data_IF_913134330676
#
_entry.id   IF_913134330676
#
_cell.length_a   1.000
_cell.length_b   1.000
_cell.length_c   1.000
_cell.angle_alpha   90.00
_cell.angle_beta   90.00
_cell.angle_gamma   90.00
#
_symmetry.space_group_name_H-M   'P 1'
#
loop_
_entity.id
_entity.type
_entity.pdbx_description
1 polymer ?
#
# COMPACT_ATOMS: atom_id res chain seq x y z
N UNK A 1 14.31 -1.26 -29.23
CA UNK A 1 13.79 -0.02 -28.57
C UNK A 1 14.92 1.19 -28.83
N UNK A 2 15.93 1.28 -28.81
CA UNK A 2 16.73 2.58 -29.08
C UNK A 2 16.75 3.03 -30.75
N UNK A 3 16.79 2.01 -31.48
CA UNK A 3 16.88 2.67 -33.13
C UNK A 3 15.00 3.19 -33.37
N UNK A 4 14.66 2.58 -32.92
CA UNK A 4 13.09 2.63 -33.15
C UNK A 4 13.00 4.35 -32.30
N UNK A 5 13.42 4.48 -31.19
CA UNK A 5 13.08 5.90 -30.70
C UNK A 5 14.16 6.98 -31.14
N UNK A 6 15.18 6.59 -31.53
CA UNK A 6 15.75 7.76 -31.55
C UNK A 6 16.20 7.98 -33.22
N UNK A 7 16.02 7.12 -34.10
CA UNK A 7 16.31 6.70 -35.41
C UNK A 7 14.96 6.34 -36.59
N UNK A 8 13.99 6.74 -36.10
CA UNK A 8 12.75 6.26 -36.75
C UNK A 8 13.00 5.40 -37.50
N UNK A 9 13.36 4.21 -36.63
CA UNK A 9 14.10 2.69 -37.95
C UNK A 9 12.87 1.63 -37.68
N UNK A 10 11.72 2.42 -38.19
CA UNK A 10 10.26 1.32 -38.75
C UNK A 10 10.65 0.18 -38.57
N UNK A 11 11.56 -1.06 -39.24
CA UNK A 11 11.49 -2.45 -38.76
C UNK A 11 11.41 -2.58 -37.64
N UNK A 12 12.24 -1.67 -36.66
CA UNK A 12 12.05 -2.15 -35.06
C UNK A 12 10.67 -1.94 -34.31
N UNK A 13 9.98 -0.98 -34.87
CA UNK A 13 9.37 -0.75 -34.29
C UNK A 13 7.94 -1.17 -33.56
N UNK A 14 8.31 -2.58 -33.79
CA UNK A 14 7.26 -3.31 -33.11
C UNK A 14 7.57 -4.10 -31.20
N UNK A 15 7.13 -4.42 -31.06
CA UNK A 15 6.77 -4.92 -29.56
C UNK A 15 8.15 -6.12 -29.64
N UNK A 16 8.68 -6.65 -28.78
CA UNK A 16 9.33 -7.74 -28.58
C UNK A 16 8.95 -9.15 -27.75
N UNK A 17 9.28 -10.25 -28.50
CA UNK A 17 9.32 -11.27 -27.35
C UNK A 17 10.09 -11.97 -27.22
N UNK A 18 10.25 -12.30 -26.03
CA UNK A 18 11.63 -12.98 -25.46
C UNK A 18 10.96 -14.30 -24.59
N UNK A 19 11.76 -15.37 -24.73
CA UNK A 19 11.79 -16.51 -24.28
C UNK A 19 13.16 -16.96 -23.51
N UNK A 20 13.14 -16.41 -22.55
CA UNK A 20 14.10 -16.77 -20.88
C UNK A 20 15.11 -17.99 -20.87
N UNK A 21 13.91 -19.02 -21.63
CA UNK A 21 14.33 -20.35 -21.43
C UNK A 21 15.79 -20.51 -22.26
N UNK A 22 15.30 -20.34 -23.50
CA UNK A 22 16.43 -20.58 -24.63
C UNK A 22 17.98 -19.41 -24.52
N UNK A 23 17.78 -18.89 -23.45
CA UNK A 23 19.42 -18.05 -22.90
C UNK A 23 19.95 -18.36 -21.78
N UNK A 24 19.22 -19.73 -21.46
CA UNK A 24 19.68 -19.76 -19.50
C UNK A 24 19.86 -21.60 -19.91
N UNK A 25 21.09 -21.86 -19.23
CA UNK A 25 21.09 -23.12 -18.84
C UNK A 25 20.65 -23.82 -17.54
N UNK A 26 19.67 -23.01 -16.71
CA UNK A 26 19.16 -23.66 -15.71
C UNK A 26 17.81 -22.74 -15.07
N UNK A 27 16.82 -23.52 -14.18
CA UNK A 27 15.79 -22.12 -13.66
C UNK A 27 16.28 -21.16 -12.83
N UNK A 28 17.65 -21.47 -12.43
CA UNK A 28 17.11 -20.06 -11.36
C UNK A 28 17.98 -18.94 -13.12
N UNK A 29 19.05 -19.27 -13.94
CA UNK A 29 19.31 -18.64 -15.34
C UNK A 29 17.91 -18.21 -15.81
N UNK A 30 16.72 -18.98 -16.10
CA UNK A 30 15.40 -18.40 -16.31
C UNK A 30 15.04 -17.46 -15.98
N UNK A 31 15.18 -17.42 -14.52
CA UNK A 31 14.09 -16.38 -13.55
C UNK A 31 14.82 -15.04 -14.06
N UNK A 32 16.42 -14.84 -14.00
CA UNK A 32 16.93 -14.11 -13.99
C UNK A 32 17.04 -13.40 -15.51
N UNK A 33 16.99 -13.84 -16.53
CA UNK A 33 16.53 -13.30 -17.77
C UNK A 33 15.62 -12.94 -17.62
N UNK A 34 14.11 -13.67 -17.33
CA UNK A 34 12.96 -13.18 -17.38
C UNK A 34 12.99 -11.82 -16.43
N UNK A 35 13.55 -11.51 -15.50
CA UNK A 35 13.80 -10.48 -14.87
C UNK A 35 14.19 -9.30 -15.27
N UNK A 36 15.48 -9.52 -16.22
CA UNK A 36 15.93 -8.55 -17.19
C UNK A 36 14.99 -7.47 -18.20
N UNK A 37 14.09 -8.63 -18.53
CA UNK A 37 13.40 -8.50 -19.83
C UNK A 37 12.08 -8.15 -19.37
N UNK A 38 11.72 -7.51 -18.30
CA UNK A 38 10.78 -7.15 -17.76
C UNK A 38 11.47 -5.60 -17.44
N UNK A 39 12.40 -5.13 -17.30
CA UNK A 39 12.99 -4.37 -16.91
C UNK A 39 13.54 -3.79 -18.72
N UNK A 40 14.18 -4.84 -19.62
CA UNK A 40 14.60 -3.92 -20.67
C UNK A 40 13.88 -4.52 -21.68
N UNK A 41 13.00 -3.42 -21.95
CA UNK A 41 12.04 -3.49 -23.08
C UNK A 41 11.28 -4.69 -23.11
N UNK A 42 11.25 -5.54 -22.92
CA UNK A 42 10.76 -6.60 -24.15
C UNK A 42 8.86 -6.50 -23.64
N UNK A 43 8.22 -6.77 -24.63
CA UNK A 43 6.99 -6.65 -24.57
C UNK A 43 6.08 -7.86 -24.31
N UNK A 44 6.60 -9.22 -24.21
CA UNK A 44 5.86 -10.52 -24.31
C UNK A 44 7.32 -11.36 -23.73
N UNK A 45 7.36 -12.10 -22.59
CA UNK A 45 7.73 -13.03 -21.84
C UNK A 45 7.61 -14.43 -21.80
N UNK A 46 7.91 -15.40 -22.55
CA UNK A 46 7.54 -16.23 -22.19
C UNK A 46 7.89 -17.01 -21.53
N UNK A 47 7.98 -17.43 -20.18
CA UNK A 47 8.95 -18.82 -19.39
C UNK A 47 8.31 -20.16 -20.25
N UNK A 48 9.33 -21.21 -19.82
CA UNK A 48 9.40 -22.54 -20.26
C UNK A 48 8.08 -23.62 -19.55
N UNK A 49 7.97 -22.70 -18.05
CA UNK A 49 7.66 -23.40 -16.48
C UNK A 49 7.01 -22.73 -15.94
N UNK A 50 5.84 -23.06 -15.54
CA UNK A 50 4.93 -22.05 -14.75
C UNK A 50 5.44 -22.50 -13.08
N UNK A 51 6.11 -21.30 -12.54
CA UNK A 51 5.72 -21.65 -11.12
C UNK A 51 5.05 -20.30 -10.09
N UNK A 52 4.22 -20.76 -9.30
CA UNK A 52 3.64 -19.34 -8.58
C UNK A 52 4.51 -18.77 -7.71
N UNK A 53 5.52 -19.10 -7.28
CA UNK A 53 6.66 -18.65 -6.39
C UNK A 53 7.63 -17.67 -7.11
N UNK A 54 7.72 -18.52 -8.45
CA UNK A 54 8.28 -17.35 -9.62
C UNK A 54 7.64 -16.41 -10.36
N UNK A 55 6.67 -16.36 -10.47
CA UNK A 55 5.22 -15.73 -10.59
C UNK A 55 5.25 -14.80 -10.25
N UNK A 56 4.48 -14.71 -8.87
CA UNK A 56 4.65 -13.47 -7.91
C UNK A 56 5.61 -12.50 -8.07
N UNK A 57 7.18 -12.85 -7.86
CA UNK A 57 7.95 -11.59 -7.62
C UNK A 57 8.08 -10.94 -9.39
N UNK A 58 7.66 -11.61 -10.30
CA UNK A 58 7.69 -11.43 -12.11
C UNK A 58 6.79 -9.94 -11.77
N UNK A 59 5.64 -10.69 -11.84
CA UNK A 59 4.69 -10.09 -11.69
C UNK A 59 4.64 -8.74 -10.49
N UNK A 60 5.24 -8.57 -9.61
CA UNK A 60 4.98 -7.50 -8.70
C UNK A 60 6.53 -6.70 -9.36
N UNK A 61 7.35 -7.15 -9.94
CA UNK A 61 8.58 -6.22 -10.49
C UNK A 61 7.65 -5.64 -11.94
N UNK A 62 7.19 -6.43 -12.62
CA UNK A 62 6.70 -5.99 -13.68
C UNK A 62 5.88 -4.31 -12.78
N UNK A 63 4.77 -4.65 -12.48
CA UNK A 63 3.43 -3.58 -11.85
C UNK A 63 4.87 -2.14 -11.29
N UNK A 64 6.07 -3.07 -10.49
CA UNK A 64 6.99 -1.45 -10.46
C UNK A 64 7.77 -0.49 -11.09
N UNK A 65 8.01 -1.41 -12.27
CA UNK A 65 8.71 -0.50 -13.49
C UNK A 65 7.64 0.00 -14.19
N UNK A 66 6.17 -0.82 -14.38
CA UNK A 66 5.43 0.12 -15.39
C UNK A 66 4.94 0.96 -14.66
N UNK A 67 4.93 1.32 -13.10
CA UNK A 67 4.03 2.42 -12.07
C UNK A 67 4.70 3.54 -13.12
N UNK A 68 3.43 4.83 -13.36
CA UNK A 68 3.81 5.74 -13.59
C UNK A 68 4.43 6.91 -12.38
N UNK A 69 5.76 7.10 -12.81
CA UNK A 69 6.85 8.00 -11.46
C UNK A 69 6.34 9.00 -11.16
N UNK A 70 5.15 9.65 -11.79
CA UNK A 70 4.99 11.06 -11.83
C UNK A 70 3.92 10.72 -10.52
N UNK A 71 2.54 9.88 -10.54
CA UNK A 71 1.67 9.58 -9.71
C UNK A 71 1.75 8.42 -8.95
N UNK A 72 1.55 8.95 -7.52
CA UNK A 72 1.45 7.65 -6.99
C UNK A 72 0.08 6.71 -6.72
N UNK A 73 0.40 6.17 -6.56
CA UNK A 73 -1.23 4.97 -6.65
C UNK A 73 -2.03 5.33 -5.27
N UNK A 74 -2.67 5.90 -5.11
CA UNK A 74 -3.64 6.63 -3.85
C UNK A 74 -4.86 5.30 -3.93
N UNK A 75 -5.53 5.49 -2.61
CA UNK A 75 -7.18 5.46 -2.55
C UNK A 75 -7.48 6.09 -2.25
N UNK A 76 -8.92 6.45 -2.44
CA UNK A 76 -9.71 7.50 -2.32
C UNK A 76 -9.82 7.60 -0.73
N UNK A 77 -9.67 9.25 0.08
CA UNK A 77 -9.93 8.84 1.65
C UNK A 77 -10.99 8.76 1.86
N UNK A 78 -11.60 7.93 2.99
CA UNK A 78 -12.46 7.43 3.34
C UNK A 78 -12.21 7.00 4.68
N UNK A 79 -13.76 5.79 5.02
CA UNK A 79 -13.65 4.96 6.18
C UNK A 79 -14.27 3.60 5.60
N UNK A 80 -13.25 2.86 5.92
CA UNK A 80 -13.60 1.62 5.19
C UNK A 80 -13.83 0.21 6.41
N UNK A 81 -14.57 -0.40 5.64
CA UNK A 81 -15.29 -1.66 6.47
C UNK A 81 -14.06 -3.13 6.48
N UNK A 82 -13.89 -3.63 7.55
CA UNK A 82 -13.03 -4.83 7.12
C UNK A 82 -13.59 -5.98 8.31
N UNK A 83 -14.14 -7.58 7.82
CA UNK A 83 -14.36 -8.30 8.22
C UNK A 83 -16.40 -7.62 9.24
N UNK A 84 -16.85 -6.98 8.54
CA UNK A 84 -18.29 -6.63 9.18
C UNK A 84 -18.22 -5.91 10.59
N UNK A 85 -17.46 -4.51 10.71
CA UNK A 85 -17.37 -3.63 12.44
C UNK A 85 -18.62 -3.24 12.46
N UNK A 86 -18.80 -3.46 14.03
CA UNK A 86 -19.61 -2.80 15.06
C UNK A 86 -19.28 -1.56 15.61
N UNK A 87 -20.49 -0.78 15.98
CA UNK A 87 -20.13 0.43 16.52
C UNK A 87 -18.81 0.44 17.61
N UNK A 88 -18.35 -0.64 18.77
CA UNK A 88 -17.65 -1.33 19.21
C UNK A 88 -16.48 -1.51 18.54
N UNK A 89 -16.61 -1.96 17.05
CA UNK A 89 -14.79 -1.90 16.30
C UNK A 89 -14.19 -0.72 16.73
N UNK A 90 -12.70 -1.47 16.88
CA UNK A 90 -11.71 -0.56 16.48
C UNK A 90 -11.60 0.62 15.42
N UNK A 91 -11.37 2.05 16.14
CA UNK A 91 -11.07 2.57 14.71
C UNK A 91 -9.65 2.84 14.17
N UNK A 92 -9.17 2.66 13.57
CA UNK A 92 -7.77 2.86 12.59
C UNK A 92 -7.41 3.74 11.88
N UNK A 93 -6.01 4.46 11.90
CA UNK A 93 -5.79 5.49 10.41
C UNK A 93 -4.93 5.25 10.06
N UNK A 94 -4.90 5.31 8.59
CA UNK A 94 -3.43 5.31 7.58
C UNK A 94 -3.83 6.17 6.71
N UNK A 95 -2.59 6.01 6.07
CA UNK A 95 -2.65 7.15 4.32
C UNK A 95 -2.95 6.61 3.35
N UNK A 96 -3.70 7.63 2.55
CA UNK A 96 -4.12 7.01 1.16
C UNK A 96 -2.73 6.47 0.31
N UNK A 97 -1.81 6.48 0.38
CA UNK A 97 -0.99 5.61 -0.35
C UNK A 97 -1.31 4.37 -0.91
N UNK A 98 -1.16 3.62 -1.75
CA UNK A 98 -1.91 2.20 -2.33
C UNK A 98 -0.92 1.28 -1.33
N UNK A 99 0.10 1.05 -1.32
CA UNK A 99 0.98 0.12 -0.66
C UNK A 99 0.74 -0.20 0.72
N UNK A 100 0.76 1.27 1.29
CA UNK A 100 0.70 1.51 2.59
C UNK A 100 -0.88 0.98 2.91
N UNK A 101 -2.18 1.15 2.25
CA UNK A 101 -3.25 0.83 2.68
C UNK A 101 -3.34 -0.69 1.86
N UNK A 102 -2.75 -1.17 1.31
CA UNK A 102 -2.98 -2.55 1.36
C UNK A 102 -2.48 -3.63 2.27
N UNK A 103 -1.32 -2.77 2.60
CA UNK A 103 -0.12 -3.65 3.72
C UNK A 103 -0.75 -3.72 4.84
N UNK A 104 -1.77 -2.84 5.20
CA UNK A 104 -2.53 -2.57 6.71
C UNK A 104 -4.11 -3.50 6.41
N UNK A 105 -4.39 -3.42 5.15
CA UNK A 105 -5.99 -4.11 4.81
C UNK A 105 -5.51 -5.26 4.64
N UNK A 106 -4.48 -5.78 4.31
CA UNK A 106 -4.42 -7.28 3.84
C UNK A 106 -4.25 -7.75 5.48
N UNK A 107 -3.57 -7.49 6.45
CA UNK A 107 -3.62 -7.83 7.23
C UNK A 107 -4.86 -7.35 8.36
N UNK A 108 -5.35 -6.58 8.38
CA UNK A 108 -7.24 -6.94 8.53
C UNK A 108 -7.93 -7.88 7.88
N UNK A 109 -8.33 -8.02 6.78
CA UNK A 109 -8.88 -8.92 6.18
C UNK A 109 -8.20 -9.98 6.39
N UNK A 110 -6.86 -10.59 6.47
CA UNK A 110 -6.41 -11.70 6.76
C UNK A 110 -5.97 -12.16 8.11
N UNK A 111 -6.40 -11.37 9.17
CA UNK A 111 -6.46 -11.35 10.45
C UNK A 111 -8.32 -11.49 11.02
N UNK A 112 -9.15 -11.67 10.17
CA UNK A 112 -10.28 -11.77 10.00
C UNK A 112 -10.92 -10.86 11.10
N UNK A 113 -10.45 -9.43 12.12
CA UNK A 113 -10.43 -8.59 12.95
C UNK A 113 -11.45 -7.68 12.33
N UNK A 114 -12.99 -7.46 12.75
CA UNK A 114 -13.37 -7.03 13.28
C UNK A 114 -12.92 -4.99 13.02
N UNK A 115 -12.69 -4.19 12.11
CA UNK A 115 -12.31 -2.84 12.27
C UNK A 115 -12.74 -1.67 11.32
N UNK A 116 -13.00 -1.18 11.42
CA UNK A 116 -12.86 0.63 10.94
C UNK A 116 -11.62 1.17 10.26
N UNK A 117 -11.30 1.16 9.20
CA UNK A 117 -9.74 2.44 8.82
C UNK A 117 -10.16 3.63 8.36
N UNK A 118 -9.84 4.35 8.86
CA UNK A 118 -10.23 5.83 8.55
C UNK A 118 -8.68 6.03 7.60
N UNK A 119 -8.97 6.40 6.18
CA UNK A 119 -7.63 6.46 5.29
C UNK A 119 -7.78 8.61 5.07
N UNK A 120 -6.75 9.04 5.72
CA UNK A 120 -6.61 10.01 5.51
C UNK A 120 -5.89 10.58 3.87
N UNK A 121 -5.73 11.78 3.09
CA UNK A 121 -5.67 12.01 2.30
C UNK A 121 -4.12 12.74 2.92
N UNK A 122 -3.10 11.89 2.08
CA UNK A 122 -1.59 12.51 2.15
C UNK A 122 -0.69 12.58 1.27
N UNK A 123 -1.65 12.66 -0.28
CA UNK A 123 -0.97 13.61 -1.58
C UNK A 123 -0.85 11.63 -1.94
N UNK A 124 -0.81 10.70 -1.81
CA UNK A 124 -0.70 9.37 -2.08
C UNK A 124 1.17 8.76 -1.67
N UNK A 125 1.19 9.43 -0.07
CA UNK A 125 2.56 9.71 0.20
C UNK A 125 2.32 7.88 1.03
N UNK A 126 3.41 7.71 1.52
CA UNK A 126 3.43 6.27 2.92
C UNK A 126 3.63 7.67 4.17
N UNK A 127 3.00 6.84 4.87
CA UNK A 127 2.55 6.86 6.64
C UNK A 127 4.24 8.36 6.96
N UNK A 128 5.32 7.38 6.97
CA UNK A 128 6.45 8.19 7.10
C UNK A 128 7.19 9.74 6.51
N UNK A 129 6.63 9.19 5.25
CA UNK A 129 7.18 10.38 4.30
C UNK A 129 6.05 11.24 4.19
N UNK A 130 4.65 11.31 4.57
CA UNK A 130 3.49 12.02 4.49
C UNK A 130 3.75 13.05 6.11
N UNK A 131 4.53 12.26 7.10
CA UNK A 131 4.68 12.55 8.35
C UNK A 131 5.49 13.73 8.45
N UNK A 132 6.44 13.56 7.63
CA UNK A 132 8.15 14.13 7.49
C UNK A 132 7.78 15.67 6.25
N UNK A 133 6.79 15.47 5.48
CA UNK A 133 6.13 16.18 4.67
C UNK A 133 5.45 16.66 5.13
N UNK A 134 4.96 17.03 6.50
CA UNK A 134 3.29 17.64 7.02
C UNK A 134 2.31 17.54 6.53
N UNK A 135 2.00 16.34 5.64
CA UNK A 135 0.90 16.16 5.09
C UNK A 135 0.31 14.61 5.62
N UNK A 136 0.57 14.61 6.95
CA UNK A 136 0.05 13.96 7.83
C UNK A 136 0.63 13.89 9.06
N UNK A 137 -0.50 14.85 9.91
CA UNK A 137 -0.32 15.26 10.99
C UNK A 137 -1.69 15.57 12.18
N UNK A 138 -1.29 15.94 12.99
CA UNK A 138 -2.84 15.83 13.98
C UNK A 138 -3.72 16.54 13.31
N UNK A 139 -3.80 17.70 12.85
CA UNK A 139 -4.71 18.52 12.18
C UNK A 139 -5.27 17.73 11.15
N UNK A 140 -4.51 17.05 10.18
CA UNK A 140 -4.90 16.58 9.03
C UNK A 140 -6.27 14.64 9.17
N UNK A 141 -5.79 14.40 10.35
CA UNK A 141 -6.00 13.51 11.32
C UNK A 141 -7.67 13.60 11.57
N UNK A 142 -7.73 14.71 12.33
CA UNK A 142 -8.44 15.32 13.58
C UNK A 142 -9.35 15.70 12.02
N UNK A 143 -9.60 16.06 11.01
CA UNK A 143 -10.24 16.64 9.89
C UNK A 143 -10.92 15.69 8.99
N UNK A 144 -10.04 14.88 8.85
CA UNK A 144 -10.08 13.29 8.11
C UNK A 144 -11.04 12.68 9.73
N UNK A 145 -11.38 12.87 10.56
CA UNK A 145 -12.05 12.18 11.72
C UNK A 145 -14.16 12.91 11.42
N UNK A 146 -13.78 14.29 11.52
CA UNK A 146 -14.95 15.37 11.28
C UNK A 146 -15.57 15.35 9.66
N UNK A 147 -15.04 15.62 8.81
CA UNK A 147 -14.83 15.13 7.66
C UNK A 147 -15.64 13.81 7.11
N UNK A 148 -15.56 13.04 7.39
CA UNK A 148 -15.99 11.48 7.43
C UNK A 148 -17.10 11.04 8.43
N UNK A 149 -17.54 11.91 9.29
CA UNK A 149 -18.21 11.43 10.58
C UNK A 149 -18.06 9.89 11.24
N UNK A 150 -16.46 9.57 11.45
CA UNK A 150 -15.87 8.68 11.84
C UNK A 150 -16.65 8.30 13.36
N UNK A 151 -16.92 9.67 13.85
CA UNK A 151 -17.47 9.43 15.61
C UNK A 151 -19.23 9.32 15.05
N UNK A 152 -19.95 8.99 14.41
CA UNK A 152 -21.26 8.39 14.06
C UNK A 152 -21.48 7.10 13.97
N UNK A 153 -20.00 6.66 13.49
CA UNK A 153 -19.92 5.39 13.52
C UNK A 153 -19.39 4.37 14.14
N UNK A 154 -19.01 4.44 15.56
CA UNK A 154 -18.36 4.26 16.58
C UNK A 154 -19.24 4.68 18.22
N UNK A 155 -19.31 3.69 18.92
CA UNK A 155 -19.63 4.20 19.84
C UNK A 155 -18.95 4.89 21.16
N UNK A 156 -17.73 4.42 20.94
CA UNK A 156 -16.13 4.63 21.46
C UNK A 156 -15.90 6.53 21.01
N UNK A 157 -14.81 7.03 21.45
CA UNK A 157 -14.10 7.75 21.14
C UNK A 157 -12.58 7.35 20.73
N UNK A 158 -12.49 6.44 21.06
CA UNK A 158 -10.58 6.36 20.36
C UNK A 158 -10.50 6.09 18.63
N UNK A 159 -8.88 6.18 18.67
CA UNK A 159 -8.41 5.86 17.29
C UNK A 159 -6.95 5.52 17.65
N UNK A 160 -6.67 4.69 16.79
CA UNK A 160 -5.57 3.82 16.70
C UNK A 160 -4.37 4.48 15.72
N UNK A 161 -3.38 5.44 16.21
CA UNK A 161 -2.65 5.84 15.49
C UNK A 161 -1.52 4.79 14.69
N UNK A 162 -0.85 4.77 14.01
CA UNK A 162 0.26 3.92 13.14
C UNK A 162 1.30 4.10 14.27
N UNK A 163 2.39 2.82 14.47
CA UNK A 163 3.48 3.15 15.94
C UNK A 163 4.65 4.28 15.49
N UNK A 164 5.07 4.38 14.07
CA UNK A 164 6.22 5.38 13.99
C UNK A 164 5.62 6.48 14.40
N UNK A 165 4.27 7.06 13.95
CA UNK A 165 3.99 8.26 14.54
C UNK A 165 3.14 8.40 15.39
N UNK A 166 3.68 7.78 16.37
CA UNK A 166 2.97 7.73 17.70
C UNK A 166 3.38 9.00 19.03
N UNK A 167 4.00 10.13 18.34
CA UNK A 167 4.54 11.11 18.56
C UNK A 167 3.59 12.70 18.35
N UNK A 168 2.67 11.85 17.27
CA UNK A 168 1.07 12.49 16.94
C UNK A 168 0.50 13.18 18.33
N UNK A 169 0.26 11.58 19.20
CA UNK A 169 -0.52 11.40 20.25
C UNK A 169 -1.33 12.72 21.10
N UNK A 170 -0.21 13.14 21.27
CA UNK A 170 -0.64 14.86 22.33
C UNK A 170 -1.40 15.71 21.80
N UNK A 171 -0.70 16.13 20.62
CA UNK A 171 -1.49 17.44 19.60
C UNK A 171 -2.71 16.29 19.02
N UNK A 172 -2.67 15.07 19.06
CA UNK A 172 -4.01 14.63 18.27
C UNK A 172 -5.21 15.13 19.05
N UNK A 173 -4.85 14.58 20.39
CA UNK A 173 -6.18 14.44 21.73
C UNK A 173 -6.42 15.67 21.62
N UNK A 174 -5.28 16.95 21.74
CA UNK A 174 -5.69 18.19 21.49
C UNK A 174 -6.90 18.66 20.65
N UNK A 175 -6.53 18.14 19.09
CA UNK A 175 -7.32 18.52 18.07
C UNK A 175 -8.96 17.65 17.46
N UNK A 176 -8.71 16.62 18.93
CA UNK A 176 -10.52 15.51 18.85
C UNK A 176 -10.56 15.68 20.49
N UNK A 177 -10.88 16.57 21.47
CA UNK A 177 -10.49 16.76 22.56
C UNK A 177 -11.96 15.53 22.87
N UNK A 178 -11.73 14.81 24.06
CA UNK A 178 -12.67 13.98 24.48
C UNK A 178 -12.24 12.56 23.83
N UNK A 179 -11.50 12.64 22.88
CA UNK A 179 -10.83 11.13 22.03
C UNK A 179 -9.85 10.36 23.10
N UNK A 180 -9.89 9.34 22.94
CA UNK A 180 -8.42 8.31 23.51
C UNK A 180 -7.92 8.42 22.23
N UNK A 181 -6.30 8.71 22.27
CA UNK A 181 -5.34 7.85 21.13
C UNK A 181 -4.72 7.37 21.16
N UNK A 182 -4.89 5.92 20.82
CA UNK A 182 -4.04 5.02 20.86
C UNK A 182 -2.61 4.66 20.23
N UNK A 183 -1.72 3.75 20.69
CA UNK A 183 -0.39 3.66 19.67
C UNK A 183 -0.31 2.17 19.18
N UNK A 184 -0.26 2.06 17.90
CA UNK A 184 -1.11 0.76 17.42
C UNK A 184 0.95 0.22 17.11
N UNK A 185 0.49 -0.69 16.26
CA UNK A 185 2.30 -1.42 15.73
C UNK A 185 3.02 -0.48 14.97
N UNK A 186 3.99 -0.73 14.83
CA UNK A 186 5.18 -0.14 13.79
C UNK A 186 4.64 -0.37 12.60
N UNK A 187 5.08 -1.86 12.46
CA UNK A 187 4.32 -2.87 11.29
C UNK A 187 3.24 -3.33 10.65
N UNK A 188 2.48 -3.02 9.97
CA UNK A 188 0.94 -3.89 10.04
C UNK A 188 0.94 -5.71 10.09
N UNK A 189 2.15 -5.75 10.08
CA UNK A 189 1.78 -7.78 10.38
C UNK A 189 1.60 -7.97 11.93
N UNK A 190 1.68 -6.70 12.68
CA UNK A 190 1.33 -7.29 14.51
C UNK A 190 0.18 -6.93 14.46
N UNK A 191 -0.36 -6.16 13.72
CA UNK A 191 -2.03 -5.72 14.17
C UNK A 191 -3.18 -6.61 14.24
N UNK A 192 -2.69 -7.83 13.69
CA UNK A 192 -3.86 -9.10 14.55
C UNK A 192 -3.50 -9.32 15.80
N UNK A 193 -2.31 -9.13 16.16
CA UNK A 193 -1.65 -9.60 17.38
C UNK A 193 -2.45 -8.11 18.39
N UNK A 194 -2.41 -7.12 17.95
CA UNK A 194 -2.40 -5.64 18.92
C UNK A 194 -4.21 -5.88 18.93
N UNK A 195 -4.87 -5.98 17.86
CA UNK A 195 -6.46 -5.90 17.65
C UNK A 195 -7.12 -6.86 18.69
N UNK A 196 -6.28 -8.18 18.84
CA UNK A 196 -7.27 -9.38 19.85
C UNK A 196 -6.69 -8.59 21.58
N UNK A 197 -5.81 -7.75 21.90
CA UNK A 197 -5.39 -7.23 23.06
C UNK A 197 -6.10 -5.67 22.89
N UNK A 198 -6.79 -5.67 22.40
CA UNK A 198 -7.66 -3.77 22.24
C UNK A 198 -8.48 -4.22 22.95
N UNK A 199 -8.64 -2.79 23.66
CA UNK A 199 -9.70 -2.88 24.56
C UNK A 199 -10.32 -1.06 24.43
#
# INVERSE_FOLDING_TARGET
RRLALKKNFRPLGYPIITFPGEVADTDEGEIVAATQYVAKYAGIIVMDRFDPAVAYPLLTLRLNIYTDPQKPISVDPGIYEFNGPTADSPLMVTTNFSLTYFSVAGELDGGGMPAWLLICDAEGMSVLTAWAAGKFDAETIAKAVKTFDAGAKIAHKKITLPGHVAVLSGELEEELPGWEIQVGPREAVDLPAYLKAWQ
#
